data_IF_750975391096
#
_entry.id   IF_750975391096
#
_cell.length_a   1.000
_cell.length_b   1.000
_cell.length_c   1.000
_cell.angle_alpha   90.00
_cell.angle_beta   90.00
_cell.angle_gamma   90.00
#
_symmetry.space_group_name_H-M   'P 1'
#
loop_
_entity.id
_entity.type
_entity.pdbx_description
1 polymer ?
#
# COMPACT_ATOMS: atom_id res chain seq x y z
N UNK A 1 5.59 -3.61 -6.46
CA UNK A 1 4.58 -2.74 -6.48
C UNK A 1 3.77 -2.39 -5.42
N UNK A 2 4.12 -3.04 -3.85
CA UNK A 2 3.39 -2.79 -2.75
C UNK A 2 4.31 -1.37 -2.13
N UNK A 3 5.93 -1.39 -2.49
CA UNK A 3 7.07 -0.40 -2.28
C UNK A 3 6.79 0.57 -2.83
N UNK A 4 6.08 0.90 -3.88
CA UNK A 4 5.25 2.09 -4.65
C UNK A 4 4.02 2.47 -3.85
N UNK A 5 3.46 1.69 -4.12
CA UNK A 5 2.18 2.19 -2.89
C UNK A 5 2.28 2.75 -1.73
N UNK A 6 3.80 1.86 -0.85
CA UNK A 6 3.76 2.07 0.69
C UNK A 6 4.58 3.58 0.36
N UNK A 7 5.40 3.60 -0.24
CA UNK A 7 6.40 5.01 -0.42
C UNK A 7 5.66 6.06 -0.44
N UNK A 8 4.45 6.10 -1.58
CA UNK A 8 3.26 7.21 -1.90
C UNK A 8 2.69 7.31 -0.95
N UNK A 9 2.16 6.49 0.02
CA UNK A 9 1.46 6.30 1.67
C UNK A 9 2.37 7.33 2.32
N UNK A 10 3.83 6.84 2.33
CA UNK A 10 5.11 7.48 3.09
C UNK A 10 5.11 9.04 3.25
N UNK A 11 5.46 9.45 1.72
CA UNK A 11 5.25 11.21 1.28
C UNK A 11 3.89 11.66 1.33
N UNK A 12 2.88 10.89 1.01
CA UNK A 12 1.39 11.34 1.43
C UNK A 12 1.41 11.42 2.80
N UNK A 13 1.63 11.15 4.10
CA UNK A 13 1.61 11.32 5.47
C UNK A 13 2.68 11.71 6.28
N UNK A 14 3.78 11.78 5.95
CA UNK A 14 4.58 12.40 6.19
C UNK A 14 5.44 13.60 5.77
N UNK A 15 5.20 14.45 4.80
CA UNK A 15 5.11 15.23 4.03
C UNK A 15 4.04 16.49 3.75
N UNK A 16 3.04 15.73 3.29
CA UNK A 16 1.89 16.23 2.68
C UNK A 16 1.21 16.68 3.59
N UNK A 17 0.80 15.72 4.41
CA UNK A 17 -0.42 15.89 6.46
C UNK A 17 0.72 17.37 6.32
N UNK A 18 1.90 16.92 7.37
CA UNK A 18 2.01 18.31 7.60
C UNK A 18 2.85 19.65 6.90
N UNK A 19 2.92 19.22 6.25
CA UNK A 19 3.08 20.71 4.89
C UNK A 19 1.21 21.45 4.60
N UNK A 20 -0.02 19.97 4.74
CA UNK A 20 -0.96 20.53 4.58
C UNK A 20 -1.73 21.33 6.17
N UNK A 21 -1.21 20.75 7.27
CA UNK A 21 -1.71 21.43 8.68
C UNK A 21 -0.57 22.48 8.63
N UNK A 22 0.85 22.78 8.77
CA UNK A 22 1.57 23.44 9.31
C UNK A 22 1.77 24.66 8.73
N UNK A 23 1.86 24.52 7.14
CA UNK A 23 2.52 25.29 6.48
C UNK A 23 1.09 26.40 5.47
N UNK A 24 -0.19 25.26 5.42
CA UNK A 24 -1.47 25.73 4.73
C UNK A 24 -0.74 25.19 3.16
N UNK A 25 -0.21 24.65 3.09
CA UNK A 25 0.16 24.68 1.14
C UNK A 25 -0.24 22.94 1.35
N UNK A 26 -1.42 23.09 -0.34
CA UNK A 26 -2.22 21.96 -0.27
C UNK A 26 -1.70 21.34 -2.11
N UNK A 27 -1.13 21.89 -2.42
CA UNK A 27 -0.44 21.15 -3.67
C UNK A 27 0.02 19.88 -3.47
N UNK A 28 0.87 19.20 -2.51
CA UNK A 28 1.37 17.90 -2.76
C UNK A 28 0.20 16.92 -2.70
N UNK A 29 -1.06 17.64 -1.63
CA UNK A 29 -2.12 16.51 -0.95
C UNK A 29 -3.28 16.22 -2.61
N UNK A 30 -3.12 17.93 -3.01
CA UNK A 30 -4.26 18.11 -4.34
C UNK A 30 -3.02 16.69 -6.01
N UNK A 31 -2.09 16.98 -6.02
CA UNK A 31 -1.15 16.08 -7.00
C UNK A 31 -0.91 14.30 -5.88
N UNK A 32 -0.77 14.47 -5.18
CA UNK A 32 0.08 12.98 -4.73
C UNK A 32 -1.09 11.82 -4.08
N UNK A 33 -2.66 12.71 -3.22
CA UNK A 33 -3.74 11.89 -3.25
C UNK A 33 -4.15 11.30 -4.05
N UNK A 34 -4.98 11.86 -5.60
CA UNK A 34 -5.48 11.21 -6.74
C UNK A 34 -4.28 9.90 -7.11
N UNK A 35 -3.58 10.34 -7.38
CA UNK A 35 -2.05 9.43 -7.67
C UNK A 35 -1.74 7.92 -6.77
N UNK A 36 -1.60 8.45 -5.71
CA UNK A 36 -1.85 7.48 -4.33
C UNK A 36 -3.49 6.50 -4.39
N UNK A 37 -4.56 7.48 -4.89
CA UNK A 37 -6.09 6.98 -4.98
C UNK A 37 -5.75 5.74 -6.49
N UNK A 38 -5.40 6.04 -7.20
CA UNK A 38 -5.44 5.23 -8.77
C UNK A 38 -4.41 4.10 -7.96
N UNK A 39 -3.22 4.08 -7.78
CA UNK A 39 -2.47 3.17 -7.51
C UNK A 39 -2.57 2.05 -6.28
N UNK A 40 -3.57 2.51 -5.61
CA UNK A 40 -4.29 1.89 -4.31
C UNK A 40 -5.38 1.24 -4.85
N UNK A 41 -6.00 1.48 -5.95
CA UNK A 41 -7.03 0.58 -6.23
C UNK A 41 -5.98 -0.35 -7.64
N UNK A 42 -5.69 -0.50 -7.92
CA UNK A 42 -5.00 -0.90 -8.72
C UNK A 42 -3.91 -2.23 -8.12
N UNK A 43 -3.49 -1.49 -6.81
CA UNK A 43 -3.23 -2.58 -5.70
C UNK A 43 -4.01 -3.89 -5.48
N UNK A 44 -4.99 -3.15 -4.87
CA UNK A 44 -5.95 -3.78 -4.21
C UNK A 44 -6.87 -5.03 -5.36
N UNK A 45 -6.79 -4.61 -6.61
CA UNK A 45 -6.73 -5.58 -7.66
C UNK A 45 -5.99 -6.84 -7.86
N UNK A 46 -4.45 -6.04 -7.92
CA UNK A 46 -3.65 -7.48 -8.01
C UNK A 46 -3.46 -8.21 -7.07
N UNK A 47 -3.69 -7.70 -5.81
CA UNK A 47 -4.34 -8.66 -4.05
C UNK A 47 -5.13 -9.53 -4.15
N UNK A 48 -6.05 -8.73 -4.77
CA UNK A 48 -7.49 -9.76 -4.91
C UNK A 48 -7.42 -11.04 -5.84
N UNK A 49 -6.77 -10.75 -7.01
CA UNK A 49 -6.11 -11.66 -8.13
C UNK A 49 -5.20 -13.41 -7.86
N UNK A 50 -4.14 -12.37 -6.79
CA UNK A 50 -3.17 -13.38 -6.17
C UNK A 50 -3.70 -14.11 -4.76
N UNK A 51 -4.51 -13.47 -4.04
CA UNK A 51 -5.65 -14.26 -3.00
C UNK A 51 -6.03 -14.95 -3.63
N UNK A 52 -6.81 -14.95 -4.60
CA UNK A 52 -7.88 -16.14 -5.43
C UNK A 52 -6.79 -17.37 -5.81
N UNK A 53 -5.73 -16.88 -6.49
CA UNK A 53 -5.10 -18.21 -7.05
C UNK A 53 -4.03 -18.98 -6.11
N UNK A 54 -3.96 -17.69 -4.59
CA UNK A 54 -2.85 -18.57 -3.66
C UNK A 54 -3.95 -18.70 -2.51
N UNK A 55 -5.25 -19.16 -2.55
CA UNK A 55 -6.07 -19.35 -1.91
C UNK A 55 -5.84 -18.71 -0.16
N UNK A 56 -5.98 -17.33 0.17
CA UNK A 56 -5.59 -16.54 0.98
C UNK A 56 -6.91 -16.34 1.76
N UNK A 57 -6.19 -16.32 3.17
CA UNK A 57 -7.42 -16.41 4.09
C UNK A 57 -7.55 -15.04 4.42
N UNK A 58 -8.55 -14.69 4.76
CA UNK A 58 -9.18 -13.21 5.20
C UNK A 58 -8.67 -12.44 5.80
N UNK A 59 -7.44 -12.97 6.90
CA UNK A 59 -6.58 -12.14 7.75
C UNK A 59 -5.58 -11.85 6.91
N UNK A 60 -5.09 -12.54 5.88
CA UNK A 60 -4.36 -12.13 4.84
C UNK A 60 -4.78 -11.38 3.91
N UNK A 61 -5.39 -11.69 3.63
CA UNK A 61 -6.33 -9.87 2.79
C UNK A 61 -6.42 -8.76 3.32
N UNK A 62 -6.89 -8.93 4.73
CA UNK A 62 -6.79 -7.77 5.61
C UNK A 62 -5.84 -7.18 6.10
N UNK A 63 -4.51 -8.01 5.81
CA UNK A 63 -3.28 -7.24 6.47
C UNK A 63 -2.43 -6.77 4.85
N UNK A 64 -3.02 -7.04 3.84
CA UNK A 64 -2.81 -6.59 2.47
C UNK A 64 -3.25 -5.28 2.12
N UNK A 65 -4.58 -5.00 1.93
CA UNK A 65 -5.76 -3.96 2.45
C UNK A 65 -5.01 -3.00 3.17
N UNK A 66 -4.64 -3.28 4.88
CA UNK A 66 -4.42 -2.58 6.06
C UNK A 66 -2.58 -1.93 5.50
N UNK A 67 -2.03 -2.44 4.58
CA UNK A 67 -0.71 -2.18 4.00
C UNK A 67 -0.83 -0.87 2.96
N UNK A 68 -2.11 -0.75 2.58
CA UNK A 68 -2.73 1.00 2.09
C UNK A 68 -2.57 2.10 3.08
N UNK A 69 -3.03 1.49 3.79
CA UNK A 69 -3.77 2.88 4.91
C UNK A 69 -2.54 3.41 6.35
N UNK A 70 -2.11 2.03 6.64
CA UNK A 70 -1.10 2.04 7.69
C UNK A 70 0.23 2.30 6.69
N UNK A 71 0.85 4.21 7.39
CA UNK A 71 2.49 4.01 6.87
C UNK A 71 3.18 2.79 7.43
N UNK A 72 4.57 2.26 7.11
CA UNK A 72 5.36 1.31 7.72
C UNK A 72 4.69 -0.29 7.27
N UNK A 73 3.45 -0.81 7.08
CA UNK A 73 2.90 -1.62 7.19
C UNK A 73 2.93 -2.64 6.16
N UNK A 74 3.16 -1.64 4.51
CA UNK A 74 3.50 -1.87 3.53
C UNK A 74 4.58 -2.75 3.33
N UNK A 75 5.66 -2.23 3.99
CA UNK A 75 7.35 -3.05 4.07
C UNK A 75 7.11 -4.77 4.63
N UNK A 76 6.23 -4.75 5.66
CA UNK A 76 6.18 -5.84 6.58
C UNK A 76 4.75 -7.02 5.94
N UNK A 77 4.00 -6.46 5.23
CA UNK A 77 3.24 -6.98 4.32
C UNK A 77 4.09 -7.84 3.18
N UNK A 78 4.88 -6.63 2.42
CA UNK A 78 5.49 -7.12 1.09
C UNK A 78 6.80 -8.24 1.71
N UNK A 79 7.37 -8.22 2.97
CA UNK A 79 7.79 -9.29 3.27
C UNK A 79 7.35 -10.82 3.31
N UNK A 80 6.36 -10.46 4.34
CA UNK A 80 5.82 -12.21 4.33
C UNK A 80 5.17 -12.63 2.88
N UNK A 81 4.61 -11.62 2.10
CA UNK A 81 3.82 -11.96 0.68
C UNK A 81 5.40 -12.44 -0.13
N UNK A 82 6.16 -12.35 -0.23
CA UNK A 82 7.19 -12.43 -0.79
C UNK A 82 7.82 -14.44 -0.44
N UNK A 83 7.87 -13.89 1.08
CA UNK A 83 8.48 -15.50 1.46
C UNK A 83 7.69 -15.99 1.57
N UNK A 84 6.01 -15.90 1.31
CA UNK A 84 5.00 -17.50 1.34
C UNK A 84 5.13 -17.99 -0.67
N UNK A 85 5.14 -16.75 -1.24
CA UNK A 85 5.06 -16.84 -2.53
C UNK A 85 6.75 -17.52 -3.29
N UNK A 86 7.92 -17.77 -2.42
CA UNK A 86 8.90 -17.91 -3.09
C UNK A 86 8.96 -19.63 -1.87
N UNK A 87 7.70 -19.91 -1.01
CA UNK A 87 7.77 -21.11 -0.37
C UNK A 87 6.85 -22.14 -1.19
N UNK A 88 5.93 -21.51 -1.78
CA UNK A 88 4.75 -22.23 -3.13
C UNK A 88 5.33 -22.34 -4.03
N UNK A 89 7.03 -21.79 -4.64
CA UNK A 89 7.18 -22.36 -5.55
C UNK A 89 8.41 -23.06 -5.76
N UNK A 90 8.63 -23.68 -4.25
CA UNK A 90 9.51 -24.28 -3.94
C UNK A 90 8.86 -26.18 -3.70
#
# INVERSE_FOLDING_TARGET
MAYIVGVGLLILVLVGVPLKYAAGYRGVVAVVGPIHGILYIVYLAAAYDLARRGRWTLRQMAAVVGAGFVPFLAFVVERQVTRRVEREMR
#
